data_IF_927036920635
#
_entry.id   IF_927036920635
#
_cell.length_a   1.000
_cell.length_b   1.000
_cell.length_c   1.000
_cell.angle_alpha   90.00
_cell.angle_beta   90.00
_cell.angle_gamma   90.00
#
_symmetry.space_group_name_H-M   'P 1'
#
loop_
_entity.id
_entity.type
_entity.pdbx_description
1 polymer ?
#
# COMPACT_ATOMS: atom_id res chain seq x y z
N UNK A 1 -2.43 -10.88 23.43
CA UNK A 1 -2.02 -10.88 21.70
C UNK A 1 -2.41 -12.03 21.51
N UNK A 2 -2.09 -13.65 21.58
CA UNK A 2 -1.95 -14.41 21.03
C UNK A 2 -3.42 -15.11 20.72
N UNK A 3 -4.48 -14.50 21.65
CA UNK A 3 -5.83 -15.13 21.37
C UNK A 3 -6.45 -14.42 20.75
N UNK A 4 -6.11 -12.89 20.45
CA UNK A 4 -6.67 -11.80 19.96
C UNK A 4 -6.09 -12.09 18.17
N UNK A 5 -4.81 -12.88 18.06
CA UNK A 5 -4.52 -13.18 16.61
C UNK A 5 -5.45 -14.26 16.31
N UNK A 6 -5.74 -15.52 17.06
CA UNK A 6 -6.52 -16.56 16.92
C UNK A 6 -7.92 -16.28 16.68
N UNK A 7 -8.37 -15.42 17.39
CA UNK A 7 -9.83 -14.90 16.93
C UNK A 7 -10.05 -14.35 15.60
N UNK A 8 -8.95 -13.56 15.22
CA UNK A 8 -8.96 -12.46 14.30
C UNK A 8 -8.89 -13.51 12.30
N UNK A 9 -7.94 -14.69 13.24
CA UNK A 9 -7.59 -15.65 11.63
C UNK A 9 -9.05 -15.92 11.26
N UNK A 10 -9.41 -16.90 12.71
CA UNK A 10 -10.32 -17.38 12.66
C UNK A 10 -12.14 -16.53 12.17
N UNK A 11 -11.97 -15.44 12.57
CA UNK A 11 -12.97 -14.52 11.89
C UNK A 11 -13.33 -13.58 10.46
N UNK A 12 -11.68 -13.92 10.28
CA UNK A 12 -11.43 -13.01 8.54
C UNK A 12 -10.98 -15.00 8.16
N UNK A 13 -11.69 -15.76 8.30
CA UNK A 13 -11.06 -17.34 7.69
C UNK A 13 -9.89 -17.38 6.73
N UNK A 14 -9.22 -17.09 7.79
CA UNK A 14 -7.60 -17.03 6.98
C UNK A 14 -7.15 -18.71 7.58
N UNK A 15 -6.72 -19.10 6.43
CA UNK A 15 -6.03 -20.37 7.07
C UNK A 15 -4.94 -21.23 7.84
N UNK A 16 -4.22 -19.79 7.81
CA UNK A 16 -2.91 -19.79 8.96
C UNK A 16 -2.98 -18.23 9.60
N UNK A 17 -1.86 -18.44 11.00
CA UNK A 17 -1.95 -17.53 11.42
C UNK A 17 -0.56 -16.74 10.55
N UNK A 18 0.11 -17.22 9.59
CA UNK A 18 1.41 -16.34 8.49
C UNK A 18 0.47 -15.84 7.72
N UNK A 19 -0.73 -16.24 7.43
CA UNK A 19 -1.27 -15.76 6.36
C UNK A 19 -2.37 -14.82 6.44
N UNK A 20 -2.36 -14.34 7.36
CA UNK A 20 -3.27 -13.29 8.21
C UNK A 20 -2.23 -12.37 8.27
N UNK A 21 -0.58 -12.90 9.17
CA UNK A 21 -0.21 -11.32 8.92
C UNK A 21 0.73 -11.21 6.98
N UNK A 22 0.36 -12.27 6.29
CA UNK A 22 1.12 -11.61 5.54
C UNK A 22 -0.27 -10.61 4.51
N UNK A 23 -1.29 -10.86 4.96
CA UNK A 23 -2.57 -10.00 4.52
C UNK A 23 -2.08 -8.78 5.32
N UNK A 24 -2.36 -8.44 6.24
CA UNK A 24 -1.87 -7.82 7.32
C UNK A 24 -0.49 -6.30 6.42
N UNK A 25 0.60 -7.14 6.38
CA UNK A 25 1.64 -6.83 5.76
C UNK A 25 0.76 -6.02 4.16
N UNK A 26 0.47 -6.56 3.73
CA UNK A 26 0.36 -6.03 1.81
C UNK A 26 -0.67 -5.52 2.29
N UNK A 27 -1.71 -5.04 3.32
CA UNK A 27 -2.65 -4.01 3.06
C UNK A 27 -2.13 -3.11 4.11
N UNK A 28 -0.77 -3.05 4.70
CA UNK A 28 0.23 -1.74 5.57
C UNK A 28 0.72 -0.96 4.05
N UNK A 29 1.23 -1.76 3.41
CA UNK A 29 2.03 -1.51 1.80
C UNK A 29 0.92 -0.85 1.05
N UNK A 30 -0.29 -1.45 1.17
CA UNK A 30 -0.81 -0.87 -0.29
C UNK A 30 -1.26 0.49 0.63
N UNK A 31 -1.07 1.27 1.83
CA UNK A 31 -1.92 2.13 2.76
C UNK A 31 -0.57 3.41 2.64
N UNK A 32 0.41 2.94 2.90
CA UNK A 32 1.81 3.37 2.58
C UNK A 32 2.53 3.81 1.30
N UNK A 33 1.56 2.86 0.01
CA UNK A 33 2.02 3.29 -1.41
C UNK A 33 0.62 5.01 -1.54
N UNK A 34 -0.53 4.13 -1.29
CA UNK A 34 -1.33 5.26 -1.77
C UNK A 34 -0.96 6.42 -0.44
N UNK A 35 -0.52 6.46 0.37
CA UNK A 35 -0.01 8.04 0.96
C UNK A 35 1.54 8.81 0.48
N UNK A 36 2.72 7.93 -0.09
CA UNK A 36 3.67 7.73 -1.03
C UNK A 36 2.92 8.93 -2.32
N UNK A 37 2.13 8.23 -2.81
CA UNK A 37 1.34 8.27 -4.46
C UNK A 37 0.23 9.78 -4.14
N UNK A 38 -0.42 10.33 -2.94
CA UNK A 38 -0.81 11.41 -2.86
C UNK A 38 -0.04 12.42 -2.51
N UNK A 39 1.30 12.00 -1.18
CA UNK A 39 2.51 13.23 -1.32
C UNK A 39 3.08 13.69 -2.92
N UNK A 40 3.27 12.90 -4.21
CA UNK A 40 3.81 12.97 -5.18
C UNK A 40 2.63 13.66 -6.03
N UNK A 41 1.59 13.09 -6.01
CA UNK A 41 0.12 14.52 -6.90
C UNK A 41 0.46 15.34 -6.30
N UNK A 42 0.39 16.04 -5.32
CA UNK A 42 0.90 17.27 -4.37
C UNK A 42 1.86 17.84 -5.24
N UNK A 43 3.13 17.09 -5.59
CA UNK A 43 4.15 18.02 -5.69
C UNK A 43 4.06 18.28 -7.12
N UNK A 44 3.76 17.07 -7.74
CA UNK A 44 3.26 17.06 -9.10
C UNK A 44 2.04 18.59 -9.46
N UNK A 45 1.07 18.18 -8.47
CA UNK A 45 0.11 19.80 -9.08
C UNK A 45 0.90 21.18 -8.46
N UNK A 46 2.21 21.19 -7.29
CA UNK A 46 2.88 22.28 -7.24
C UNK A 46 3.54 22.74 -8.45
N UNK A 47 3.79 22.16 -8.87
CA UNK A 47 4.81 22.31 -10.62
C UNK A 47 6.21 21.43 -10.34
N UNK A 48 6.14 20.78 -9.59
CA UNK A 48 7.52 19.99 -9.55
C UNK A 48 7.36 19.26 -10.31
N UNK A 49 6.76 18.30 -10.92
CA UNK A 49 6.56 17.53 -11.80
C UNK A 49 6.75 17.80 -13.35
N UNK A 50 7.24 16.75 -13.90
CA UNK A 50 7.72 16.96 -15.67
C UNK A 50 6.51 16.52 -16.26
N UNK A 51 5.84 16.71 -17.06
CA UNK A 51 4.55 16.09 -18.41
C UNK A 51 5.36 15.67 -18.83
N UNK A 52 5.48 14.11 -19.41
CA UNK A 52 6.52 13.60 -20.11
C UNK A 52 4.77 13.26 -21.25
N UNK A 53 4.76 14.02 -23.05
CA UNK A 53 3.66 13.71 -23.90
C UNK A 53 4.37 12.46 -24.69
N UNK A 54 5.43 11.91 -24.55
CA UNK A 54 6.14 11.44 -25.33
C UNK A 54 7.34 10.56 -24.26
N UNK A 55 7.56 9.18 -24.61
CA UNK A 55 8.81 7.85 -23.85
C UNK A 55 10.29 8.84 -23.98
N UNK A 56 10.23 9.64 -25.60
CA UNK A 56 11.54 10.56 -25.94
C UNK A 56 11.98 11.96 -24.75
N UNK A 57 10.48 12.36 -24.02
CA UNK A 57 10.53 13.34 -22.85
C UNK A 57 11.25 13.05 -21.94
N UNK A 58 11.27 11.44 -21.42
CA UNK A 58 11.85 11.51 -19.94
C UNK A 58 12.93 10.91 -20.11
N UNK A 59 14.18 11.56 -21.30
CA UNK A 59 15.84 11.73 -21.35
C UNK A 59 16.13 13.13 -20.96
#
# INVERSE_FOLDING_TARGET
MAKTVKTAVKTGDYASTSEFFRHLLRLWNTYKLAEELKKDRKQFMAGKGKVLKSLKDLR
#
